data_IF_624790592877
#
_entry.id   IF_624790592877
#
_cell.length_a   1.000
_cell.length_b   1.000
_cell.length_c   1.000
_cell.angle_alpha   90.00
_cell.angle_beta   90.00
_cell.angle_gamma   90.00
#
_symmetry.space_group_name_H-M   'P 1'
#
loop_
_entity.id
_entity.type
_entity.pdbx_description
1 polymer ?
#
# COMPACT_ATOMS: atom_id res chain seq x y z
N UNK A 1 -4.45 22.23 3.98
CA UNK A 1 -2.77 22.22 4.74
C UNK A 1 -1.95 21.25 3.84
N UNK A 2 -0.47 21.61 3.64
CA UNK A 2 -0.20 20.53 2.12
C UNK A 2 -0.12 19.04 3.07
N UNK A 3 -0.46 18.94 4.52
CA UNK A 3 -0.55 17.51 5.48
C UNK A 3 -1.56 16.64 4.41
N UNK A 4 -2.46 17.68 4.44
CA UNK A 4 -3.91 16.76 3.62
C UNK A 4 -3.69 16.23 2.39
N UNK A 5 -2.83 17.11 1.58
CA UNK A 5 -2.92 16.28 0.28
C UNK A 5 -2.57 15.26 0.38
N UNK A 6 -1.31 15.33 0.59
CA UNK A 6 0.07 14.52 1.04
C UNK A 6 -0.62 13.00 1.56
N UNK A 7 -1.92 13.12 2.42
CA UNK A 7 -2.42 12.04 3.18
C UNK A 7 -3.42 11.72 1.98
N UNK A 8 -4.32 12.48 1.05
CA UNK A 8 -5.19 12.07 0.19
C UNK A 8 -4.50 11.55 -0.59
N UNK A 9 -3.56 11.50 -1.68
CA UNK A 9 -3.33 10.95 -2.76
C UNK A 9 -2.10 9.93 -1.87
N UNK A 10 -1.65 9.50 -0.82
CA UNK A 10 -1.54 7.97 -0.40
C UNK A 10 -2.53 7.19 -0.09
N UNK A 11 -3.66 7.88 0.00
CA UNK A 11 -4.39 6.87 0.55
C UNK A 11 -5.48 6.66 -0.62
N UNK A 12 -5.53 7.36 -1.69
CA UNK A 12 -6.13 6.81 -2.96
C UNK A 12 -5.51 5.98 -3.70
N UNK A 13 -4.34 5.86 -3.87
CA UNK A 13 -3.11 5.04 -4.76
C UNK A 13 -2.90 3.84 -3.52
N UNK A 14 -3.40 3.61 -2.11
CA UNK A 14 -3.37 2.50 -1.95
C UNK A 14 -4.46 1.81 -1.21
N UNK A 15 -5.69 2.32 -1.86
CA UNK A 15 -7.10 1.58 -1.96
C UNK A 15 -6.71 0.75 -3.09
N UNK A 16 -6.53 1.45 -4.68
CA UNK A 16 -6.66 0.96 -5.72
C UNK A 16 -5.51 -0.10 -5.85
N UNK A 17 -4.41 0.44 -4.85
CA UNK A 17 -3.49 -1.01 -5.12
C UNK A 17 -3.72 -2.38 -4.29
N UNK A 18 -4.71 -2.04 -3.25
CA UNK A 18 -5.49 -3.34 -2.65
C UNK A 18 -6.23 -4.09 -3.83
N UNK A 19 -7.66 -2.67 -3.72
CA UNK A 19 -8.55 -3.92 -4.51
C UNK A 19 -7.99 -4.52 -5.63
N UNK A 20 -6.98 -4.10 -6.30
CA UNK A 20 -6.56 -4.73 -7.84
C UNK A 20 -5.76 -6.06 -7.48
N UNK A 21 -4.68 -6.43 -6.13
CA UNK A 21 -4.47 -7.28 -5.66
C UNK A 21 -5.31 -8.64 -5.25
N UNK A 22 -6.24 -7.65 -4.67
CA UNK A 22 -7.66 -8.54 -4.43
C UNK A 22 -8.70 -9.40 -5.26
N UNK A 23 -8.43 -8.68 -6.60
CA UNK A 23 -9.24 -9.47 -7.70
C UNK A 23 -9.80 -10.52 -7.98
N UNK A 24 -10.81 -10.93 -7.62
CA UNK A 24 -12.05 -10.46 -7.91
C UNK A 24 -13.20 -10.15 -6.63
N UNK A 25 -12.51 -10.04 -5.61
CA UNK A 25 -13.38 -9.70 -4.14
C UNK A 25 -13.80 -8.64 -4.27
N UNK A 26 -15.33 -8.45 -3.62
CA UNK A 26 -16.46 -7.04 -3.30
C UNK A 26 -15.25 -6.07 -2.51
N UNK A 27 -15.42 -5.04 -2.86
CA UNK A 27 -14.30 -3.56 -2.94
C UNK A 27 -14.26 -3.57 -0.93
N UNK A 28 -15.51 -3.83 -0.44
CA UNK A 28 -15.08 -3.77 0.89
C UNK A 28 -14.81 -4.57 1.64
N UNK A 29 -13.93 -5.60 1.12
CA UNK A 29 -12.95 -6.09 1.66
C UNK A 29 -12.00 -5.81 2.06
N UNK A 30 -11.62 -5.60 0.55
CA UNK A 30 -10.14 -5.08 0.22
C UNK A 30 -10.03 -3.22 1.34
N UNK A 31 -11.15 -2.85 1.20
CA UNK A 31 -11.02 -1.61 2.16
C UNK A 31 -11.16 -2.08 3.80
N UNK A 32 -11.74 -3.15 3.85
CA UNK A 32 -11.44 -3.64 5.72
C UNK A 32 -10.14 -4.24 5.55
N UNK A 33 -9.53 -4.90 4.56
CA UNK A 33 -8.11 -5.26 4.84
C UNK A 33 -6.70 -3.98 4.63
N UNK A 34 -7.29 -3.35 4.19
CA UNK A 34 -5.94 -1.93 3.86
C UNK A 34 -6.17 -1.24 5.58
N UNK A 35 -7.51 -0.87 5.93
CA UNK A 35 -7.90 -0.16 7.54
C UNK A 35 -7.03 -1.64 8.26
N UNK A 36 -7.57 -2.83 8.12
CA UNK A 36 -6.94 -3.51 9.42
C UNK A 36 -5.57 -3.68 9.47
N UNK A 37 -4.73 -3.70 8.35
CA UNK A 37 -3.78 -3.25 8.28
C UNK A 37 -2.78 -2.26 8.74
N UNK A 38 -3.41 -1.50 8.18
CA UNK A 38 -3.01 -0.11 8.75
C UNK A 38 -3.22 0.29 10.31
N UNK A 39 -4.15 -0.40 10.89
CA UNK A 39 -4.45 -0.68 12.79
C UNK A 39 -3.47 -1.44 13.15
N UNK A 40 -3.14 -2.97 12.35
CA UNK A 40 -2.02 -3.70 13.08
C UNK A 40 -0.53 -3.08 13.11
N UNK A 41 -0.27 -2.22 12.06
CA UNK A 41 1.00 -1.89 11.41
C UNK A 41 1.16 -0.60 12.68
N UNK A 42 0.32 0.29 12.94
CA UNK A 42 -0.01 1.41 14.37
C UNK A 42 0.49 0.62 15.38
N UNK A 43 -0.37 -0.96 15.52
CA UNK A 43 -0.30 -1.23 17.16
C UNK A 43 1.42 -1.42 17.19
N UNK A 44 1.92 -2.35 16.12
CA UNK A 44 3.23 -3.02 15.72
C UNK A 44 4.17 -1.40 16.41
N UNK A 45 3.58 -0.24 15.43
CA UNK A 45 4.87 0.75 15.68
C UNK A 45 4.55 1.46 16.99
N UNK A 46 3.78 1.09 17.61
CA UNK A 46 3.81 1.35 18.98
C UNK A 46 4.52 0.88 20.02
N UNK A 47 4.14 -0.75 19.99
CA UNK A 47 5.35 -1.60 20.85
C UNK A 47 6.67 -1.33 20.24
N UNK A 48 6.80 -1.11 19.18
CA UNK A 48 8.55 -0.93 18.64
C UNK A 48 8.70 0.50 19.59
N UNK A 49 8.49 1.53 19.64
CA UNK A 49 8.07 2.88 20.33
C UNK A 49 8.54 2.45 21.65
N UNK A 50 7.99 1.64 22.29
CA UNK A 50 8.07 1.55 23.81
C UNK A 50 9.06 0.86 24.29
N UNK A 51 9.62 0.14 23.12
CA UNK A 51 10.88 -1.07 23.64
C UNK A 51 11.91 0.08 23.40
N UNK A 52 11.79 1.05 21.97
CA UNK A 52 12.86 1.54 21.96
C UNK A 52 13.18 2.73 23.46
N UNK A 53 12.06 3.07 23.72
CA UNK A 53 11.86 4.06 24.95
C UNK A 53 12.56 3.30 25.91
N UNK A 54 12.66 2.57 26.48
CA UNK A 54 13.11 1.70 27.47
C UNK A 54 14.34 1.27 26.99
N UNK A 55 14.98 1.07 26.15
CA UNK A 55 16.53 0.87 25.73
C UNK A 55 16.99 1.98 26.06
N UNK A 56 16.70 2.64 25.34
CA UNK A 56 17.51 4.52 25.31
C UNK A 56 17.34 5.49 26.52
N UNK A 57 16.81 5.37 27.26
CA UNK A 57 16.30 6.33 28.10
C UNK A 57 16.02 7.49 28.07
N UNK A 58 16.09 7.90 26.85
CA UNK A 58 16.54 9.13 26.57
C UNK A 58 15.40 9.34 25.38
N UNK A 59 14.40 10.48 25.10
CA UNK A 59 13.33 10.78 24.28
C UNK A 59 13.88 11.20 22.89
N UNK A 60 14.96 12.10 22.97
CA UNK A 60 15.24 12.58 22.00
C UNK A 60 15.45 11.64 21.13
N UNK A 61 16.24 10.33 20.83
CA UNK A 61 17.14 9.25 20.81
C UNK A 61 16.02 8.31 19.84
N UNK A 62 14.61 8.07 20.68
CA UNK A 62 13.79 6.97 20.74
C UNK A 62 12.56 7.85 18.99
N UNK A 63 12.61 9.14 19.80
CA UNK A 63 12.04 10.20 18.56
C UNK A 63 12.65 10.05 17.13
N UNK A 64 14.36 10.22 17.00
CA UNK A 64 14.85 10.48 15.69
C UNK A 64 14.68 8.71 15.31
N UNK A 65 14.89 7.85 15.55
CA UNK A 65 14.71 6.30 15.31
C UNK A 65 13.60 6.24 14.72
N UNK A 66 12.55 6.54 15.32
CA UNK A 66 11.16 6.45 14.96
C UNK A 66 11.04 7.48 13.45
N UNK A 67 11.42 8.42 13.38
CA UNK A 67 11.18 9.41 12.71
C UNK A 67 11.84 8.49 11.15
N UNK A 68 13.48 8.36 11.65
CA UNK A 68 14.24 7.68 10.62
C UNK A 68 13.21 6.18 9.72
N UNK A 69 12.85 5.77 10.53
CA UNK A 69 12.27 4.91 10.22
C UNK A 69 10.72 4.74 9.15
N UNK A 70 10.31 6.15 9.65
CA UNK A 70 8.76 6.60 9.02
C UNK A 70 9.55 6.66 7.34
N UNK A 71 10.67 7.70 7.65
CA UNK A 71 10.83 7.97 6.41
C UNK A 71 11.85 7.07 5.25
N UNK A 72 12.18 5.34 5.87
CA UNK A 72 12.46 4.28 5.13
C UNK A 72 11.36 3.76 4.83
N UNK A 73 9.87 4.07 5.96
CA UNK A 73 9.28 3.31 5.26
C UNK A 73 7.98 3.78 3.81
N UNK A 74 8.08 5.14 4.26
CA UNK A 74 8.50 5.89 3.06
C UNK A 74 9.11 5.70 1.82
N UNK A 75 10.35 5.46 1.73
CA UNK A 75 11.04 5.76 0.51
C UNK A 75 10.61 4.16 -0.03
N UNK A 76 10.47 3.12 0.63
CA UNK A 76 9.96 1.56 0.49
C UNK A 76 8.92 2.11 -0.65
N UNK A 77 7.80 2.53 0.34
CA UNK A 77 6.50 2.65 -0.64
C UNK A 77 6.60 3.57 -1.87
N UNK A 78 7.46 4.33 -1.97
CA UNK A 78 7.68 4.61 -3.37
C UNK A 78 8.26 3.99 -4.14
N UNK A 79 9.05 3.07 -4.20
CA UNK A 79 9.93 1.94 -4.65
C UNK A 79 8.69 0.77 -5.00
N UNK A 80 7.37 0.85 -4.33
CA UNK A 80 6.73 -0.21 -4.71
C UNK A 80 5.87 -0.15 -6.12
N UNK A 81 6.44 -1.17 -7.17
CA UNK A 81 5.66 -1.05 -8.40
C UNK A 81 4.67 -1.72 -8.09
N UNK A 82 3.19 -1.03 -8.26
CA UNK A 82 2.05 -1.73 -8.18
C UNK A 82 1.58 -2.79 -9.56
N UNK A 83 2.39 -3.78 -9.69
CA UNK A 83 1.90 -4.93 -10.54
C UNK A 83 0.36 -4.87 -10.88
N UNK A 84 -0.31 -4.25 -11.73
CA UNK A 84 -2.13 -4.08 -12.27
C UNK A 84 -2.00 -5.61 -12.82
N UNK A 85 -2.45 -6.85 -12.43
CA UNK A 85 -3.13 -8.09 -12.43
C UNK A 85 -4.46 -7.72 -13.37
N UNK A 86 -4.87 -6.62 -13.33
CA UNK A 86 -6.30 -6.05 -14.28
C UNK A 86 -5.89 -5.26 -15.56
N UNK A 87 -4.70 -4.86 -15.86
CA UNK A 87 -4.19 -4.31 -16.93
C UNK A 87 -3.90 -5.40 -17.60
N UNK A 88 -3.26 -7.00 -16.65
CA UNK A 88 -2.78 -7.97 -17.24
C UNK A 88 -3.90 -8.75 -17.81
N UNK A 89 -5.00 -9.20 -17.23
CA UNK A 89 -6.50 -9.69 -17.64
C UNK A 89 -7.57 -9.22 -18.38
N UNK A 90 -6.84 -7.62 -18.74
CA UNK A 90 -7.99 -7.01 -19.57
C UNK A 90 -7.12 -7.44 -21.08
N UNK A 91 -5.81 -6.99 -20.80
CA UNK A 91 -4.55 -7.07 -22.27
C UNK A 91 -4.49 -8.67 -22.59
N UNK A 92 -4.91 -9.83 -21.79
CA UNK A 92 -5.08 -11.44 -22.31
C UNK A 92 -6.39 -11.03 -22.84
N UNK A 93 -7.45 -10.84 -22.31
CA UNK A 93 -8.99 -10.75 -23.67
C UNK A 93 -9.23 -9.69 -24.19
N UNK A 94 -8.18 -8.58 -24.71
CA UNK A 94 -7.82 -8.22 -25.69
C UNK A 94 -7.14 -8.57 -26.74
N UNK A 95 -6.37 -9.45 -26.67
CA UNK A 95 -5.67 -10.98 -27.77
C UNK A 95 -6.31 -11.45 -27.71
N UNK A 96 -7.21 -12.45 -27.14
CA UNK A 96 -8.12 -13.06 -27.10
C UNK A 96 -8.99 -12.87 -28.52
N UNK A 97 -9.79 -11.94 -28.14
CA UNK A 97 -10.71 -10.82 -29.45
C UNK A 97 -10.04 -10.64 -30.93
N UNK A 98 -8.37 -10.31 -30.21
CA UNK A 98 -8.00 -9.74 -31.67
C UNK A 98 -7.51 -11.17 -32.38
N UNK A 99 -7.23 -12.43 -31.87
CA UNK A 99 -7.42 -13.81 -32.46
C UNK A 99 -8.42 -14.02 -33.09
N UNK A 100 -9.57 -14.14 -33.03
CA UNK A 100 -10.94 -13.99 -33.29
C UNK A 100 -11.44 -13.66 -34.72
N UNK A 101 -10.68 -12.21 -34.51
CA UNK A 101 -10.94 -11.28 -36.03
C UNK A 101 -10.20 -11.75 -36.83
N UNK A 102 -8.54 -12.58 -36.54
CA UNK A 102 -7.81 -12.75 -37.58
C UNK A 102 -8.06 -14.26 -38.16
N UNK A 103 -8.95 -14.79 -37.90
CA UNK A 103 -9.45 -16.64 -37.99
C UNK A 103 -10.74 -16.50 -38.99
N UNK A 104 -11.12 -14.84 -38.93
CA UNK A 104 -12.69 -14.83 -39.62
C UNK A 104 -12.36 -14.02 -41.08
N UNK A 105 -11.12 -14.25 -41.45
CA UNK A 105 -11.00 -13.29 -42.87
C UNK A 105 -10.16 -14.60 -43.83
#
# INVERSE_FOLDING_TARGET
TIIGLFAGILWSGSVEAVIETTYPQPEGISIGILNGSGQCMGIALTCLYQTLFNLTKCDKLANNAMSGFLLLALMVLMYSRIELRRTSANLLKDKDNAGFSKETI
#
